data_IF_975184139657
#
_entry.id   IF_975184139657
#
_cell.length_a   1.000
_cell.length_b   1.000
_cell.length_c   1.000
_cell.angle_alpha   90.00
_cell.angle_beta   90.00
_cell.angle_gamma   90.00
#
_symmetry.space_group_name_H-M   'P 1'
#
loop_
_entity.id
_entity.type
_entity.pdbx_description
1 polymer ?
#
# COMPACT_ATOMS: atom_id res chain seq x y z
N UNK A 1 -7.66 -7.49 -21.13
CA UNK A 1 -8.03 -7.34 -19.79
C UNK A 1 -9.51 -7.85 -18.95
N UNK A 2 -8.95 -8.41 -18.05
CA UNK A 2 -10.62 -9.25 -17.57
C UNK A 2 -11.56 -8.40 -16.77
N UNK A 3 -12.57 -8.41 -16.61
CA UNK A 3 -13.68 -7.32 -15.71
C UNK A 3 -13.83 -8.50 -14.55
N UNK A 4 -14.09 -8.12 -13.99
CA UNK A 4 -14.58 -8.51 -12.07
C UNK A 4 -15.93 -9.04 -12.47
N UNK A 5 -16.75 -9.01 -14.24
CA UNK A 5 -17.88 -9.89 -14.08
C UNK A 5 -17.40 -11.57 -14.54
N UNK A 6 -16.32 -11.55 -14.97
CA UNK A 6 -15.95 -12.88 -15.86
C UNK A 6 -15.26 -13.96 -14.79
N UNK A 7 -15.40 -13.31 -13.52
CA UNK A 7 -14.32 -14.15 -12.71
C UNK A 7 -15.41 -15.25 -12.20
N UNK A 8 -15.34 -16.70 -12.11
CA UNK A 8 -15.88 -17.31 -10.99
C UNK A 8 -15.99 -17.01 -9.89
N UNK A 9 -17.02 -17.42 -8.97
CA UNK A 9 -17.23 -16.90 -7.68
C UNK A 9 -16.08 -16.91 -6.76
N UNK A 10 -15.21 -18.16 -6.67
CA UNK A 10 -13.72 -18.10 -5.63
C UNK A 10 -12.73 -16.72 -6.89
N UNK A 11 -12.56 -17.30 -7.91
CA UNK A 11 -11.84 -15.96 -8.36
C UNK A 11 -11.97 -14.63 -7.98
N UNK A 12 -13.28 -14.28 -8.09
CA UNK A 12 -14.19 -12.61 -7.40
C UNK A 12 -13.81 -12.90 -5.88
N UNK A 13 -13.56 -14.19 -5.29
CA UNK A 13 -13.45 -14.14 -3.79
C UNK A 13 -11.79 -13.56 -3.63
N UNK A 14 -10.58 -14.07 -4.19
CA UNK A 14 -9.57 -14.03 -5.02
C UNK A 14 -9.45 -12.59 -4.91
N UNK A 15 -10.06 -11.84 -5.39
CA UNK A 15 -9.90 -10.42 -5.55
C UNK A 15 -10.44 -8.84 -5.01
N UNK A 16 -10.93 -9.77 -4.13
CA UNK A 16 -11.65 -8.97 -2.79
C UNK A 16 -10.47 -8.37 -1.87
N UNK A 17 -10.44 -6.89 -1.30
CA UNK A 17 -9.61 -6.15 -0.76
C UNK A 17 -9.60 -6.50 0.70
N UNK A 18 -9.31 -6.75 1.25
CA UNK A 18 -9.41 -7.01 2.81
C UNK A 18 -9.58 -7.95 3.30
N UNK A 19 -9.66 -8.96 2.88
CA UNK A 19 -10.58 -10.32 2.88
C UNK A 19 -9.51 -11.31 4.03
N UNK A 20 -8.01 -11.00 3.74
CA UNK A 20 -7.07 -11.86 4.97
C UNK A 20 -6.69 -10.72 5.91
N UNK A 21 -7.78 -9.59 6.36
CA UNK A 21 -7.86 -9.33 7.89
C UNK A 21 -7.44 -7.88 7.57
N UNK A 22 -7.17 -7.08 8.37
CA UNK A 22 -6.41 -5.73 8.70
C UNK A 22 -6.11 -5.34 10.27
N UNK A 23 -4.91 -4.54 9.81
CA UNK A 23 -4.59 -3.71 11.03
C UNK A 23 -4.00 -2.50 11.33
N UNK A 24 -4.62 -1.96 12.47
CA UNK A 24 -4.60 -0.35 12.89
C UNK A 24 -2.98 -0.63 13.26
N UNK A 25 -2.34 0.67 12.69
CA UNK A 25 -1.11 0.51 12.92
C UNK A 25 -1.26 2.06 13.58
N UNK A 26 -0.30 2.46 14.63
CA UNK A 26 -0.42 3.74 15.60
C UNK A 26 1.03 3.96 15.79
N UNK A 27 2.05 3.45 15.89
CA UNK A 27 3.51 3.69 15.74
C UNK A 27 4.27 3.15 14.43
N UNK A 28 5.75 3.64 15.00
CA UNK A 28 6.76 4.01 13.74
C UNK A 28 7.59 2.44 14.03
N UNK A 29 7.38 1.49 14.41
CA UNK A 29 7.88 0.18 13.93
C UNK A 29 7.59 -0.13 12.83
N UNK A 30 8.45 -1.03 12.19
CA UNK A 30 8.20 -1.84 10.66
C UNK A 30 7.23 -2.67 10.35
N UNK A 31 6.30 -2.70 10.08
CA UNK A 31 4.97 -3.64 9.53
C UNK A 31 4.99 -4.36 8.69
N UNK A 32 4.93 -5.43 8.64
CA UNK A 32 5.13 -6.64 8.02
C UNK A 32 3.80 -7.57 7.83
N UNK A 33 3.49 -8.20 6.94
CA UNK A 33 2.43 -9.01 7.45
C UNK A 33 2.68 -10.84 6.75
N UNK A 34 2.55 -11.94 7.20
CA UNK A 34 2.90 -13.19 6.86
C UNK A 34 1.75 -13.86 6.23
N UNK A 35 0.16 -12.84 5.94
CA UNK A 35 -0.87 -13.16 5.64
C UNK A 35 -0.82 -13.24 4.12
N UNK A 36 -0.37 -12.91 3.53
CA UNK A 36 -0.39 -11.53 2.24
C UNK A 36 0.59 -10.62 2.01
N UNK A 37 0.01 -9.75 0.98
CA UNK A 37 0.21 -8.71 1.12
C UNK A 37 -0.91 -7.37 1.78
N UNK A 38 -0.29 -5.95 1.78
CA UNK A 38 -1.09 -4.63 1.97
C UNK A 38 -1.59 -4.44 0.66
N UNK A 39 -3.25 -4.71 0.67
CA UNK A 39 -4.09 -3.86 -0.65
C UNK A 39 -4.40 -2.85 -0.94
N UNK A 40 -4.88 -1.90 0.26
CA UNK A 40 -5.41 -1.31 0.50
C UNK A 40 -4.50 -0.72 1.80
N UNK A 41 -4.53 1.07 2.27
CA UNK A 41 -3.93 1.39 3.15
C UNK A 41 -4.85 2.97 3.35
N UNK A 42 -5.71 2.68 4.30
CA UNK A 42 -6.46 3.77 4.81
C UNK A 42 -5.58 4.93 5.94
N UNK A 43 -5.54 6.54 5.88
CA UNK A 43 -4.98 7.43 6.42
C UNK A 43 -5.98 7.29 7.57
N UNK A 44 -5.99 7.54 8.67
CA UNK A 44 -6.98 7.91 9.95
C UNK A 44 -6.16 9.18 10.34
N UNK A 45 -5.04 9.97 10.02
CA UNK A 45 -4.33 10.97 10.35
C UNK A 45 -3.97 11.24 9.16
N UNK A 46 -3.03 12.52 9.25
CA UNK A 46 -2.05 13.12 7.89
C UNK A 46 -0.78 12.04 8.54
N UNK A 47 0.24 11.45 7.53
CA UNK A 47 0.79 10.63 7.43
C UNK A 47 1.86 10.64 6.61
N UNK A 48 2.83 10.45 7.56
CA UNK A 48 4.13 10.70 6.94
C UNK A 48 4.74 9.10 6.77
N UNK A 49 5.85 8.07 5.54
CA UNK A 49 6.52 7.05 5.79
C UNK A 49 7.51 7.41 6.18
N UNK A 50 8.13 6.70 6.71
CA UNK A 50 9.78 6.74 7.21
C UNK A 50 10.23 7.05 5.84
N UNK A 51 11.36 7.85 5.86
CA UNK A 51 12.55 7.96 4.77
C UNK A 51 13.33 6.76 4.59
N UNK A 52 13.73 6.35 3.06
CA UNK A 52 14.61 5.48 2.64
C UNK A 52 14.32 4.29 2.62
N UNK A 53 14.63 3.00 1.88
CA UNK A 53 13.90 1.99 1.44
C UNK A 53 12.85 0.90 2.74
N UNK A 54 12.48 1.39 3.98
CA UNK A 54 12.03 1.07 4.73
C UNK A 54 10.44 1.66 5.04
N UNK A 55 10.25 2.94 4.24
CA UNK A 55 8.90 3.26 4.18
C UNK A 55 7.97 2.60 3.82
N UNK A 56 7.50 2.99 2.60
CA UNK A 56 6.36 1.99 1.83
C UNK A 56 7.19 1.16 0.99
N UNK A 57 7.07 -0.02 1.01
CA UNK A 57 7.81 -1.34 0.19
C UNK A 57 6.90 -2.25 -0.64
N UNK A 58 6.73 -1.49 -2.00
CA UNK A 58 6.19 -2.13 -2.99
C UNK A 58 6.76 -3.56 -3.18
N UNK A 59 5.25 -4.58 -3.54
CA UNK A 59 5.56 -6.06 -3.87
C UNK A 59 6.62 -5.39 -5.25
N UNK A 60 5.97 -5.13 -5.98
CA UNK A 60 7.13 -4.70 -7.51
C UNK A 60 7.39 -3.22 -7.40
N UNK A 61 8.40 -3.07 -7.47
CA UNK A 61 9.08 -1.92 -7.60
C UNK A 61 8.55 -1.19 -8.62
N UNK A 62 8.26 0.40 -8.79
CA UNK A 62 8.16 1.15 -9.90
C UNK A 62 6.67 0.82 -10.78
N UNK A 63 5.92 -0.16 -9.75
CA UNK A 63 4.05 0.08 -10.39
C UNK A 63 3.41 0.34 -9.13
N UNK A 64 3.76 0.29 -8.09
CA UNK A 64 3.06 0.99 -7.13
C UNK A 64 3.68 1.98 -6.16
N UNK A 65 3.10 2.75 -5.60
CA UNK A 65 4.01 4.05 -4.37
C UNK A 65 4.86 3.70 -3.76
N UNK A 66 6.17 3.57 -3.73
CA UNK A 66 6.92 3.16 -3.27
C UNK A 66 8.35 4.28 -2.33
N UNK A 67 8.79 4.09 -1.62
CA UNK A 67 10.01 5.11 -0.64
C UNK A 67 10.56 5.07 -2.02
N UNK A 68 11.35 4.65 -2.66
CA UNK A 68 12.43 4.61 -3.83
C UNK A 68 12.14 4.76 -5.20
N UNK A 69 10.65 3.85 -5.23
CA UNK A 69 10.06 3.89 -6.67
C UNK A 69 9.56 4.64 -7.27
N UNK A 70 9.62 5.57 -8.67
CA UNK A 70 9.46 6.78 -9.50
C UNK A 70 8.11 6.36 -10.19
N UNK A 71 7.84 4.70 -9.90
CA UNK A 71 6.41 4.60 -10.99
C UNK A 71 6.76 4.35 -12.63
N UNK A 72 7.87 4.23 -13.12
CA UNK A 72 8.71 4.38 -14.25
C UNK A 72 8.20 2.84 -15.03
N UNK A 73 7.52 1.88 -14.18
CA UNK A 73 7.12 0.89 -14.60
C UNK A 73 5.41 1.38 -15.37
N UNK A 74 5.17 2.16 -15.43
CA UNK A 74 3.66 2.63 -15.63
C UNK A 74 4.01 4.01 -16.58
N UNK A 75 4.63 4.94 -16.64
CA UNK A 75 5.28 5.88 -17.58
C UNK A 75 6.80 5.99 -16.88
N UNK A 76 7.27 5.98 -18.15
CA UNK A 76 8.87 6.63 -18.59
C UNK A 76 9.11 7.80 -17.62
N UNK A 77 8.45 8.52 -17.94
CA UNK A 77 8.94 10.58 -17.53
C UNK A 77 7.75 10.52 -16.63
N UNK A 78 7.24 9.52 -15.74
CA UNK A 78 5.95 9.78 -14.57
C UNK A 78 6.82 9.70 -13.42
N UNK A 79 6.16 10.47 -12.24
CA UNK A 79 5.60 10.07 -11.03
C UNK A 79 7.03 10.43 -10.32
N UNK A 80 7.27 9.78 -8.90
CA UNK A 80 8.07 10.33 -7.52
C UNK A 80 7.68 9.68 -6.47
N UNK A 81 9.37 8.99 -5.87
CA UNK A 81 9.42 8.82 -4.63
C UNK A 81 8.26 9.00 -3.75
N UNK A 82 7.72 8.26 -2.64
CA UNK A 82 6.63 9.00 -1.43
C UNK A 82 7.74 9.68 -0.25
N UNK A 83 8.96 9.69 -0.09
CA UNK A 83 9.82 10.40 0.48
C UNK A 83 9.42 11.52 0.49
N UNK A 84 9.01 11.77 1.77
CA UNK A 84 8.51 13.54 2.72
C UNK A 84 7.05 13.57 2.16
N UNK A 85 6.93 12.79 1.59
CA UNK A 85 4.94 13.21 1.35
C UNK A 85 4.28 13.20 2.29
N UNK A 86 3.36 14.31 2.76
CA UNK A 86 2.59 13.59 3.50
C UNK A 86 1.50 13.26 2.94
N UNK A 87 0.41 12.17 3.16
CA UNK A 87 -0.32 11.86 3.30
C UNK A 87 -2.31 12.19 3.56
N UNK A 88 -2.88 12.81 3.47
CA UNK A 88 -3.65 13.42 4.38
C UNK A 88 -4.79 12.72 4.63
N UNK A 89 -5.29 12.56 6.07
CA UNK A 89 -6.63 12.15 6.42
C UNK A 89 -7.53 11.79 5.93
N UNK A 90 -8.36 10.71 5.84
CA UNK A 90 -9.39 10.18 5.22
C UNK A 90 -8.97 9.60 3.50
N UNK A 91 -8.12 9.46 3.08
CA UNK A 91 -7.73 9.11 2.05
C UNK A 91 -7.52 7.93 1.82
N UNK A 92 -7.57 6.64 1.21
CA UNK A 92 -7.24 5.33 0.99
C UNK A 92 -6.63 5.46 -0.72
N UNK A 93 -4.92 4.83 -0.33
CA UNK A 93 -4.10 4.12 -1.21
C UNK A 93 -4.42 2.95 -1.61
N UNK A 94 -4.61 1.91 -3.00
CA UNK A 94 -4.69 0.72 -3.10
C UNK A 94 -3.75 0.24 -3.99
N UNK A 95 -3.00 -0.33 -3.60
CA UNK A 95 -1.45 -1.01 -4.21
C UNK A 95 -1.37 -2.45 -3.85
N UNK A 96 -0.43 -2.87 -3.72
CA UNK A 96 0.66 -4.09 -3.24
C UNK A 96 1.51 -3.80 -2.39
N UNK A 97 1.36 -4.06 -1.07
CA UNK A 97 2.48 -3.98 -0.54
C UNK A 97 3.48 -4.60 0.14
N UNK A 98 4.56 -5.26 1.04
CA UNK A 98 5.17 -6.37 1.43
C UNK A 98 5.07 -5.83 3.09
N UNK A 99 5.78 -4.62 3.07
CA UNK A 99 5.40 -3.71 4.67
C UNK A 99 5.44 -2.51 4.21
N UNK A 100 5.56 -1.55 5.62
CA UNK A 100 5.82 -0.44 5.41
C UNK A 100 6.00 0.17 7.43
N UNK A 101 7.03 1.28 7.14
CA UNK A 101 7.19 2.17 8.38
C UNK A 101 6.48 3.26 8.59
N UNK A 102 5.76 3.74 9.35
CA UNK A 102 5.67 5.50 9.61
C UNK A 102 6.61 6.04 10.35
N UNK A 103 7.27 7.33 9.69
CA UNK A 103 7.12 8.43 10.90
C UNK A 103 6.59 8.77 11.59
N UNK A 104 5.48 9.30 10.95
CA UNK A 104 4.36 9.59 11.66
C UNK A 104 3.14 9.23 11.37
N UNK A 105 1.71 9.32 11.66
CA UNK A 105 0.77 9.23 11.67
C UNK A 105 0.07 7.73 12.26
N UNK A 106 -1.38 7.54 11.34
CA UNK A 106 -1.96 6.13 11.81
C UNK A 106 -2.75 5.92 10.45
N UNK A 107 -2.83 4.82 10.09
CA UNK A 107 -3.21 4.21 9.10
C UNK A 107 -4.12 2.79 9.29
N UNK A 108 -4.91 2.33 8.83
CA UNK A 108 -5.36 0.89 8.55
C UNK A 108 -4.88 -0.03 7.98
N UNK A 109 -4.19 -0.76 7.09
CA UNK A 109 -4.07 -1.57 6.73
C UNK A 109 -4.41 -3.16 6.18
N UNK A 110 -5.06 -3.20 5.09
CA UNK A 110 -6.07 -4.23 4.61
C UNK A 110 -4.81 -5.49 4.13
N UNK A 111 -4.72 -6.57 4.30
CA UNK A 111 -4.39 -7.67 3.93
C UNK A 111 -5.39 -8.52 2.50
N UNK A 112 -4.49 -8.64 1.60
CA UNK A 112 -5.48 -9.66 0.63
C UNK A 112 -4.59 -10.35 -0.12
#
# INVERSE_FOLDING_TARGET
>A
MADLHTYSVQEAQNAALGQKGSILVTGTTAVTTSMGVFVAIQFIEDTVFASASGGLIAETEQLYPDDAGTGTAIDSNGGAAIDGVTFPQGMTIFGRWDGFTLASGKVIGYIG
#
